data_IF_184303553120
#
_entry.id   IF_184303553120
#
_cell.length_a   1.000
_cell.length_b   1.000
_cell.length_c   1.000
_cell.angle_alpha   90.00
_cell.angle_beta   90.00
_cell.angle_gamma   90.00
#
_symmetry.space_group_name_H-M   'P 1'
#
loop_
_entity.id
_entity.type
_entity.pdbx_description
1 polymer ?
#
# COMPACT_ATOMS: atom_id res chain seq x y z
N UNK A 1 -10.34 18.30 7.81
CA UNK A 1 -8.72 17.90 7.92
C UNK A 1 -8.72 16.28 8.71
N UNK A 2 -8.14 15.65 7.78
CA UNK A 2 -8.36 14.12 8.44
C UNK A 2 -6.75 14.03 9.03
N UNK A 3 -6.72 13.57 10.37
CA UNK A 3 -5.71 13.59 11.02
C UNK A 3 -5.09 12.05 10.43
N UNK A 4 -4.45 12.10 9.95
CA UNK A 4 -3.21 11.08 9.81
C UNK A 4 -2.80 10.06 10.63
N UNK A 5 -3.05 8.92 10.23
CA UNK A 5 -2.51 7.98 11.66
C UNK A 5 -1.52 7.74 10.74
N UNK A 6 -0.33 7.41 11.97
CA UNK A 6 0.75 6.63 11.75
C UNK A 6 0.61 4.94 12.21
N UNK A 7 0.38 3.74 11.44
CA UNK A 7 0.16 2.36 11.60
C UNK A 7 1.68 1.81 11.43
N UNK A 8 1.94 0.39 12.51
CA UNK A 8 2.61 -0.36 12.12
C UNK A 8 3.14 -1.31 11.40
N UNK A 9 4.34 -1.45 10.95
CA UNK A 9 4.23 -2.68 9.93
C UNK A 9 3.18 -3.95 9.81
N UNK A 10 3.21 -4.30 11.64
CA UNK A 10 2.77 -5.22 12.00
C UNK A 10 0.69 -5.29 11.28
N UNK A 11 0.58 -3.83 11.39
CA UNK A 11 -0.67 -3.44 11.42
C UNK A 11 -0.92 -3.21 9.84
N UNK A 12 -0.43 -2.88 9.27
CA UNK A 12 -0.66 -3.34 7.78
C UNK A 12 -1.04 -5.09 7.18
N UNK A 13 -0.52 -5.93 8.08
CA UNK A 13 -0.56 -7.23 7.51
C UNK A 13 -2.86 -7.60 8.17
N UNK A 14 -3.16 -6.66 8.75
CA UNK A 14 -4.49 -6.43 9.10
C UNK A 14 -5.41 -6.15 8.00
N UNK A 15 -4.92 -5.18 6.99
CA UNK A 15 -5.85 -4.84 5.98
C UNK A 15 -5.24 -5.63 4.79
N UNK A 16 -4.12 -6.05 4.86
CA UNK A 16 -3.63 -6.37 3.01
C UNK A 16 -3.92 -8.25 2.91
N UNK A 17 -3.87 -8.75 4.42
CA UNK A 17 -3.56 -10.21 4.64
C UNK A 17 -2.34 -10.58 4.03
N UNK A 18 -1.33 -9.87 3.73
CA UNK A 18 -0.38 -10.47 2.96
C UNK A 18 0.80 -10.87 4.16
N UNK A 19 1.96 -12.17 3.44
CA UNK A 19 2.60 -12.14 4.24
C UNK A 19 4.00 -11.23 4.37
N UNK A 20 4.87 -10.98 5.63
CA UNK A 20 5.42 -10.47 5.81
C UNK A 20 6.76 -10.79 4.93
N UNK A 21 7.32 -11.72 3.92
CA UNK A 21 8.15 -11.27 2.74
C UNK A 21 7.54 -10.66 1.74
N UNK A 22 6.25 -11.06 1.84
CA UNK A 22 5.83 -9.92 0.00
C UNK A 22 5.94 -8.66 0.65
N UNK A 23 5.12 -8.22 1.66
CA UNK A 23 5.54 -6.56 2.06
C UNK A 23 6.89 -6.38 2.10
N UNK A 24 7.95 -7.22 2.76
CA UNK A 24 9.28 -6.63 2.51
C UNK A 24 9.83 -6.17 0.86
N UNK A 25 9.23 -7.08 0.46
CA UNK A 25 9.72 -7.28 -1.57
C UNK A 25 9.02 -6.25 -2.05
N UNK A 26 7.87 -5.77 -1.31
CA UNK A 26 7.36 -4.33 -2.09
C UNK A 26 7.93 -2.88 -1.89
N UNK A 27 8.17 -3.24 -0.64
CA UNK A 27 8.35 -1.89 -0.50
C UNK A 27 9.86 -1.98 -0.56
N UNK A 28 10.79 -2.77 -0.85
CA UNK A 28 12.13 -2.71 -1.39
C UNK A 28 12.18 -2.47 -2.65
N UNK A 29 11.13 -3.23 -3.63
CA UNK A 29 11.02 -2.75 -4.87
C UNK A 29 10.76 -1.40 -5.44
N UNK A 30 10.13 -0.20 -4.40
CA UNK A 30 9.53 1.06 -3.93
C UNK A 30 8.18 0.93 -5.00
N UNK A 31 7.58 -0.09 -4.49
CA UNK A 31 5.75 -0.65 -5.75
C UNK A 31 5.05 -0.21 -4.48
N UNK A 32 5.55 0.24 -2.79
CA UNK A 32 4.79 -0.07 -1.90
C UNK A 32 4.78 1.44 -1.07
N UNK A 33 3.88 2.03 -0.30
CA UNK A 33 4.26 3.52 0.92
C UNK A 33 5.58 3.23 1.42
N UNK A 34 6.06 4.82 1.53
CA UNK A 34 6.95 4.81 1.93
C UNK A 34 7.28 4.60 3.71
N UNK A 35 8.14 3.84 4.19
CA UNK A 35 8.34 3.93 5.92
C UNK A 35 8.93 5.59 6.12
N UNK A 36 7.97 5.68 7.49
CA UNK A 36 8.56 7.00 8.29
C UNK A 36 9.35 6.80 9.02
N UNK A 37 10.24 7.06 9.70
CA UNK A 37 10.99 6.84 10.68
C UNK A 37 11.34 8.06 11.69
N UNK A 38 10.86 7.83 13.14
CA UNK A 38 11.04 9.21 14.02
C UNK A 38 11.92 8.55 14.90
N UNK A 39 13.11 9.82 15.14
CA UNK A 39 14.17 9.86 15.85
C UNK A 39 13.69 9.18 17.72
N UNK A 40 14.68 8.05 17.92
CA UNK A 40 14.02 7.37 19.28
C UNK A 40 12.91 6.26 18.63
N UNK A 41 12.55 6.10 18.04
CA UNK A 41 11.76 5.00 17.52
C UNK A 41 12.43 3.95 16.44
N UNK A 42 12.73 3.26 16.95
CA UNK A 42 13.33 1.75 16.08
C UNK A 42 12.36 1.06 15.04
N UNK A 43 11.10 1.32 15.03
CA UNK A 43 10.09 0.64 14.33
C UNK A 43 10.09 1.45 12.97
N UNK A 44 9.85 1.30 11.74
CA UNK A 44 9.05 1.71 10.62
C UNK A 44 7.85 2.20 10.88
N UNK A 45 7.16 3.08 10.70
CA UNK A 45 5.79 3.46 10.59
C UNK A 45 5.40 3.73 9.46
N UNK A 46 4.13 3.66 8.90
CA UNK A 46 3.43 3.82 7.79
C UNK A 46 2.34 5.00 7.87
N UNK A 47 1.98 5.74 7.02
CA UNK A 47 0.83 6.44 6.62
C UNK A 47 -0.57 5.94 6.46
N UNK A 48 -1.69 5.65 7.51
CA UNK A 48 -2.69 4.96 6.71
C UNK A 48 -3.17 5.87 5.97
N UNK A 49 -3.36 6.92 5.39
CA UNK A 49 -4.11 7.32 4.12
C UNK A 49 -2.79 7.04 2.62
N UNK A 50 -1.64 6.69 3.18
CA UNK A 50 -1.32 6.59 1.82
C UNK A 50 -1.52 4.75 1.77
N UNK A 51 -1.66 4.19 3.02
CA UNK A 51 -2.38 3.50 2.51
C UNK A 51 -2.95 2.66 1.98
N UNK A 52 -4.34 3.58 2.22
CA UNK A 52 -5.79 3.18 1.70
C UNK A 52 -5.70 3.92 0.33
N UNK A 53 -4.80 5.00 -0.01
CA UNK A 53 -4.57 5.85 -1.36
C UNK A 53 -3.93 4.34 -2.30
N UNK A 54 -2.98 3.65 -1.89
CA UNK A 54 -2.32 2.78 -2.34
C UNK A 54 -3.53 1.57 -3.12
N UNK A 55 -4.08 1.17 -1.91
CA UNK A 55 -5.33 0.01 -2.46
C UNK A 55 -6.32 0.81 -2.74
N UNK A 56 -6.42 1.83 -3.04
CA UNK A 56 -7.54 2.29 -4.37
C UNK A 56 -6.50 2.68 -5.79
N UNK A 57 -5.68 2.84 -5.47
CA UNK A 57 -4.88 2.75 -6.93
C UNK A 57 -5.18 1.56 -7.52
N UNK A 58 -4.65 0.36 -7.00
CA UNK A 58 -4.63 -0.88 -7.00
C UNK A 58 -5.86 -0.95 -7.43
N UNK A 59 -6.80 -0.76 -6.91
CA UNK A 59 -8.23 -1.20 -7.40
C UNK A 59 -9.14 -0.18 -8.61
N UNK A 60 -8.52 0.43 -8.67
CA UNK A 60 -8.28 1.69 -10.54
C UNK A 60 -7.22 1.00 -11.53
N UNK A 61 -6.45 0.26 -10.74
CA UNK A 61 -5.61 -0.21 -12.21
C UNK A 61 -6.34 -1.76 -12.47
N UNK A 62 -7.12 -2.02 -11.11
CA UNK A 62 -7.60 -3.60 -12.03
C UNK A 62 -9.09 -2.93 -13.06
N UNK A 63 -9.74 -1.60 -12.55
CA UNK A 63 -10.88 -1.44 -13.26
C UNK A 63 -10.44 -1.13 -14.82
N UNK A 64 -9.24 -0.44 -14.66
CA UNK A 64 -8.73 0.13 -16.01
C UNK A 64 -8.22 -1.00 -17.13
N UNK A 65 -7.79 -2.28 -16.44
CA UNK A 65 -7.01 -3.26 -17.14
C UNK A 65 -8.29 -4.17 -17.39
N UNK A 66 -9.24 -3.58 -17.09
CA UNK A 66 -11.03 -4.81 -17.55
C UNK A 66 -11.35 -4.10 -18.64
N UNK A 67 -11.08 -2.44 -18.74
CA UNK A 67 -11.38 -1.73 -20.00
C UNK A 67 -10.86 -2.10 -21.10
N UNK A 68 -8.93 -1.82 -20.86
CA UNK A 68 -8.68 -2.11 -21.99
C UNK A 68 -8.83 -3.81 -22.30
N UNK A 69 -8.87 -4.66 -22.17
CA UNK A 69 -9.46 -5.90 -21.87
C UNK A 69 -10.47 -6.04 -23.65
N UNK A 70 -11.42 -4.83 -22.99
CA UNK A 70 -12.81 -5.51 -23.66
C UNK A 70 -12.80 -4.12 -25.14
N UNK A 71 -11.31 -3.95 -25.57
CA UNK A 71 -11.47 -3.04 -26.78
C UNK A 71 -10.66 -4.01 -28.09
N UNK A 72 -9.75 -5.08 -27.44
CA UNK A 72 -9.11 -6.00 -28.33
C UNK A 72 -9.87 -7.42 -28.07
N UNK A 73 -11.60 -7.41 -28.01
CA UNK A 73 -12.37 -8.41 -28.16
C UNK A 73 -13.45 -7.22 -29.59
N UNK A 74 -13.43 -6.61 -30.21
CA UNK A 74 -14.17 -6.43 -31.03
C UNK A 74 -13.58 -6.28 -32.55
#
# INVERSE_FOLDING_TARGET
MTVDRLIKRKEIFFYLEIKDTKLKELIKAGKFIKPIFIEGFNEALFSLNELQEWITALKDKRDQNVYEKNETAK
#
